data_IF_558214500765
#
_entry.id   IF_558214500765
#
_cell.length_a   1.000
_cell.length_b   1.000
_cell.length_c   1.000
_cell.angle_alpha   90.00
_cell.angle_beta   90.00
_cell.angle_gamma   90.00
#
_symmetry.space_group_name_H-M   'P 1'
#
loop_
_entity.id
_entity.type
_entity.pdbx_description
1 polymer ?
#
# COMPACT_ATOMS: atom_id res chain seq x y z
N UNK A 1 -7.88 -57.45 -2.46
CA UNK A 1 -9.43 -57.35 -2.31
C UNK A 1 -9.62 -55.79 -1.15
N UNK A 2 -10.76 -55.76 -1.46
CA UNK A 2 -10.59 -54.05 -0.39
C UNK A 2 -10.99 -52.60 -0.99
N UNK A 3 -11.37 -52.70 -2.22
CA UNK A 3 -11.60 -50.85 -2.78
C UNK A 3 -12.87 -50.51 -2.24
N UNK A 4 -12.44 -49.43 -1.08
CA UNK A 4 -14.01 -49.01 -0.84
C UNK A 4 -14.35 -47.69 -1.47
N UNK A 5 -15.79 -47.64 -1.74
CA UNK A 5 -15.84 -46.32 -2.99
C UNK A 5 -16.45 -45.73 -1.67
N UNK A 6 -15.73 -44.10 -1.91
CA UNK A 6 -16.05 -42.93 -0.94
C UNK A 6 -18.14 -42.77 -1.35
N UNK A 7 -18.83 -42.56 0.10
CA UNK A 7 -20.13 -42.71 -0.06
C UNK A 7 -20.70 -41.08 -0.92
N UNK A 8 -21.76 -41.41 -1.94
CA UNK A 8 -22.21 -40.23 -2.69
C UNK A 8 -22.87 -39.24 -1.37
N UNK A 9 -22.78 -38.15 -1.35
CA UNK A 9 -24.11 -37.30 -0.42
C UNK A 9 -25.42 -36.97 -1.47
N UNK A 10 -26.16 -36.78 -0.61
CA UNK A 10 -27.97 -36.69 -1.09
C UNK A 10 -28.03 -35.66 -1.17
N UNK A 11 -28.64 -34.88 -2.54
CA UNK A 11 -28.79 -33.52 -2.76
C UNK A 11 -30.04 -33.00 -1.40
N UNK A 12 -29.41 -31.51 -1.27
CA UNK A 12 -30.24 -31.08 -0.77
C UNK A 12 -31.18 -30.11 -1.45
N UNK A 13 -32.55 -30.29 -0.72
CA UNK A 13 -34.06 -30.14 -0.79
C UNK A 13 -33.60 -28.48 -1.02
N UNK A 14 -34.11 -27.52 -2.24
CA UNK A 14 -34.50 -25.73 -2.18
C UNK A 14 -36.05 -26.39 -1.47
N UNK A 15 -36.23 -25.75 -0.20
CA UNK A 15 -36.96 -24.92 0.37
C UNK A 15 -37.65 -23.83 -0.46
N UNK A 16 -38.99 -23.75 -1.50
CA UNK A 16 -39.37 -22.77 -1.94
C UNK A 16 -40.13 -21.92 -0.92
N UNK A 17 -39.82 -21.09 -0.50
CA UNK A 17 -40.59 -20.25 0.84
C UNK A 17 -40.94 -19.11 -0.24
N UNK A 18 -42.25 -19.32 -0.09
CA UNK A 18 -43.71 -18.88 -0.48
C UNK A 18 -43.75 -17.06 -0.67
N UNK A 19 -43.72 -16.67 -1.84
CA UNK A 19 -44.09 -14.95 -2.43
C UNK A 19 -45.39 -14.30 -1.14
N UNK A 20 -44.59 -13.16 -0.54
CA UNK A 20 -46.33 -12.51 -0.06
C UNK A 20 -45.77 -11.71 -0.71
N UNK A 21 -47.10 -11.24 -1.15
CA UNK A 21 -47.81 -10.85 -2.49
C UNK A 21 -48.54 -9.34 -1.50
N UNK A 22 -47.60 -8.36 -1.38
CA UNK A 22 -47.70 -7.10 -0.68
C UNK A 22 -48.56 -6.12 -1.90
N UNK A 23 -49.99 -5.65 -2.09
CA UNK A 23 -50.25 -4.68 -3.05
C UNK A 23 -49.80 -3.72 -3.03
N UNK A 24 -49.64 -2.82 -4.13
CA UNK A 24 -48.67 -1.51 -4.09
C UNK A 24 -49.64 -0.04 -3.68
N UNK A 25 -49.01 0.84 -2.82
CA UNK A 25 -50.17 1.98 -1.97
C UNK A 25 -50.54 2.83 -3.09
N UNK A 26 -51.91 3.29 -3.17
CA UNK A 26 -52.27 4.27 -3.77
C UNK A 26 -51.87 5.05 -4.29
N UNK A 27 -52.12 5.99 -4.90
CA UNK A 27 -51.47 7.18 -5.04
C UNK A 27 -52.38 8.69 -4.97
N UNK A 28 -51.88 9.10 -3.93
CA UNK A 28 -51.78 10.74 -3.17
C UNK A 28 -52.26 11.45 -4.59
N UNK A 29 -54.18 12.50 -3.93
CA UNK A 29 -54.05 13.04 -4.95
C UNK A 29 -53.53 14.57 -4.56
N UNK A 30 -53.12 15.28 -5.37
CA UNK A 30 -52.63 16.90 -5.30
C UNK A 30 -53.38 17.69 -4.47
N UNK A 31 -52.77 18.86 -3.86
CA UNK A 31 -53.34 19.76 -3.16
C UNK A 31 -54.00 20.56 -3.86
N UNK A 32 -55.19 21.23 -4.19
CA UNK A 32 -55.87 22.05 -4.27
C UNK A 32 -55.70 23.46 -4.20
N UNK A 33 -55.19 24.20 -5.07
CA UNK A 33 -55.26 25.86 -4.91
C UNK A 33 -56.21 26.27 -4.85
N UNK A 34 -56.35 27.19 -3.59
CA UNK A 34 -57.58 28.08 -3.62
C UNK A 34 -56.98 28.92 -3.39
N UNK A 35 -56.92 30.07 -4.02
CA UNK A 35 -56.34 31.67 -3.91
C UNK A 35 -57.35 32.53 -3.00
N UNK A 36 -56.61 33.36 -2.41
CA UNK A 36 -57.22 34.36 -2.12
C UNK A 36 -55.98 35.73 -1.90
N UNK A 37 -56.39 36.55 -2.62
CA UNK A 37 -55.77 38.29 -2.89
C UNK A 37 -56.14 38.61 -1.93
N UNK A 38 -55.51 39.13 -0.84
CA UNK A 38 -55.71 40.05 0.46
C UNK A 38 -54.42 41.45 0.00
N UNK A 39 -54.47 42.41 -0.78
CA UNK A 39 -54.03 43.88 -0.89
C UNK A 39 -53.85 44.31 0.81
N UNK A 40 -52.53 44.18 1.05
CA UNK A 40 -52.35 44.75 2.59
C UNK A 40 -51.35 45.83 1.81
N UNK A 41 -51.45 47.12 1.59
CA UNK A 41 -50.49 47.97 1.79
C UNK A 41 -49.96 48.74 3.35
N UNK A 42 -48.93 48.41 3.77
CA UNK A 42 -48.64 48.88 4.52
C UNK A 42 -46.75 49.32 4.56
N UNK A 43 -46.70 51.13 4.23
CA UNK A 43 -45.74 51.72 4.55
C UNK A 43 -44.46 51.57 4.85
N UNK A 44 -43.64 51.67 3.48
CA UNK A 44 -42.37 52.20 3.99
C UNK A 44 -42.13 52.65 5.14
N UNK A 45 -41.70 51.70 6.47
CA UNK A 45 -40.44 52.28 6.80
C UNK A 45 -39.01 52.00 7.34
N UNK A 46 -37.97 52.73 7.02
CA UNK A 46 -36.51 52.50 7.05
C UNK A 46 -36.01 52.28 8.04
N UNK A 47 -35.76 50.86 7.96
CA UNK A 47 -34.95 49.73 9.05
C UNK A 47 -33.69 49.50 8.19
N UNK A 48 -32.98 51.10 8.46
CA UNK A 48 -31.54 50.70 8.47
C UNK A 48 -31.13 49.61 8.67
N UNK A 49 -31.20 48.40 8.35
CA UNK A 49 -30.52 46.98 9.02
C UNK A 49 -28.93 47.41 8.20
N UNK A 50 -27.84 48.09 9.54
CA UNK A 50 -26.58 47.50 9.30
C UNK A 50 -26.18 46.38 9.40
N UNK A 51 -26.33 46.02 8.12
CA UNK A 51 -25.34 44.91 7.23
C UNK A 51 -24.06 45.15 8.22
N UNK A 52 -23.45 44.62 8.69
CA UNK A 52 -21.97 44.46 9.45
C UNK A 52 -22.02 42.93 8.57
N UNK A 53 -21.69 43.75 7.50
CA UNK A 53 -20.83 42.53 6.49
C UNK A 53 -19.61 42.30 7.13
N UNK A 54 -19.35 41.74 8.39
CA UNK A 54 -18.37 40.72 8.58
C UNK A 54 -17.64 40.51 7.46
N UNK A 55 -16.91 41.08 6.28
CA UNK A 55 -16.24 40.29 5.15
C UNK A 55 -15.31 39.03 6.03
N UNK A 56 -15.81 37.95 5.99
CA UNK A 56 -15.47 36.73 6.67
C UNK A 56 -14.05 37.10 5.20
N UNK A 57 -12.94 37.25 5.75
CA UNK A 57 -11.64 37.41 5.45
C UNK A 57 -11.52 35.84 4.85
N UNK A 58 -12.35 35.49 4.60
CA UNK A 58 -12.36 33.83 3.96
C UNK A 58 -11.58 33.94 2.99
N UNK A 59 -10.51 32.87 2.50
CA UNK A 59 -9.41 32.55 1.91
C UNK A 59 -9.86 32.30 0.02
N UNK A 60 -9.88 33.75 -0.60
CA UNK A 60 -10.52 33.87 -1.89
C UNK A 60 -11.23 32.89 -2.52
N UNK A 61 -12.04 32.65 -3.03
CA UNK A 61 -12.61 31.50 -3.87
C UNK A 61 -11.57 30.24 -4.82
N UNK A 62 -11.06 31.40 -5.38
CA UNK A 62 -9.89 30.99 -7.01
C UNK A 62 -8.86 30.61 -5.79
N UNK A 63 -8.29 30.69 -4.62
CA UNK A 63 -7.48 30.05 -3.95
C UNK A 63 -7.76 29.02 -3.13
N UNK A 64 -8.96 28.87 -2.74
CA UNK A 64 -9.65 27.47 -2.57
C UNK A 64 -9.67 26.70 -3.24
N UNK A 65 -10.25 26.61 -4.46
CA UNK A 65 -10.27 26.23 -5.92
C UNK A 65 -8.54 25.86 -6.09
N UNK A 66 -7.74 26.55 -6.33
CA UNK A 66 -6.04 25.99 -6.60
C UNK A 66 -5.65 25.15 -5.71
N UNK A 67 -6.26 25.44 -4.48
CA UNK A 67 -5.94 24.36 -2.79
C UNK A 67 -6.42 23.01 -3.40
N UNK A 68 -7.52 23.06 -4.05
CA UNK A 68 -8.58 21.76 -3.63
C UNK A 68 -8.17 21.05 -5.02
N UNK A 69 -7.99 21.90 -6.47
CA UNK A 69 -7.57 21.11 -7.58
C UNK A 69 -6.10 21.13 -7.81
N UNK A 70 -5.59 21.91 -6.93
CA UNK A 70 -3.67 21.80 -7.47
C UNK A 70 -3.33 21.08 -6.09
N UNK A 71 -3.43 21.35 -4.75
CA UNK A 71 -2.83 21.23 -3.83
C UNK A 71 -3.60 19.76 -3.11
N UNK A 72 -4.46 19.85 -3.27
CA UNK A 72 -5.22 18.47 -3.00
C UNK A 72 -4.52 16.75 -4.05
N UNK A 73 -4.35 16.71 -4.70
CA UNK A 73 -3.65 15.75 -6.02
C UNK A 73 -2.40 15.55 -5.22
N UNK A 74 -1.36 16.84 -5.55
CA UNK A 74 -0.40 16.86 -4.72
C UNK A 74 -0.17 16.33 -3.57
N UNK A 75 -0.65 16.83 -2.75
CA UNK A 75 -0.76 16.07 -1.26
C UNK A 75 -0.91 14.56 -1.50
N UNK A 76 -1.89 14.29 -1.94
CA UNK A 76 -2.66 12.76 -2.21
C UNK A 76 -1.25 12.44 -2.86
N UNK A 77 -0.24 12.71 -3.97
CA UNK A 77 0.86 11.43 -4.98
C UNK A 77 1.90 11.72 -3.73
N UNK A 78 1.83 12.81 -2.54
CA UNK A 78 3.19 12.69 -2.14
C UNK A 78 3.13 11.80 -0.56
N UNK A 79 1.64 12.00 -0.35
CA UNK A 79 1.06 10.58 0.91
C UNK A 79 1.12 9.41 0.66
N UNK A 80 0.86 8.73 -0.86
CA UNK A 80 0.85 7.79 -1.96
C UNK A 80 2.65 7.36 -1.64
N UNK A 81 3.34 8.78 -1.87
CA UNK A 81 5.16 7.98 -2.03
C UNK A 81 5.44 7.83 -0.79
N UNK A 82 5.39 8.47 0.65
CA UNK A 82 5.49 8.63 2.04
C UNK A 82 4.93 7.29 2.22
N UNK A 83 3.76 6.72 1.87
CA UNK A 83 3.30 5.36 1.97
C UNK A 83 4.01 4.21 1.90
N UNK A 84 4.67 4.61 -0.01
CA UNK A 84 5.42 3.37 -0.33
C UNK A 84 6.77 3.35 0.75
N UNK A 85 7.31 4.15 0.73
CA UNK A 85 8.39 4.49 1.83
C UNK A 85 8.47 3.45 3.04
N UNK A 86 7.25 4.13 3.79
CA UNK A 86 7.13 3.91 5.13
C UNK A 86 6.05 2.25 4.87
N UNK A 87 5.95 1.43 3.51
CA UNK A 87 5.82 0.05 3.79
C UNK A 87 6.77 -0.64 3.43
N UNK A 88 7.78 0.07 2.55
CA UNK A 88 9.32 -0.53 2.49
C UNK A 88 9.70 -0.85 4.22
N UNK A 89 10.37 0.14 4.73
CA UNK A 89 10.83 0.24 6.27
C UNK A 89 10.47 -0.39 6.96
N UNK A 90 8.91 -0.48 7.27
CA UNK A 90 7.51 -1.66 7.80
C UNK A 90 7.83 -3.38 7.45
N UNK A 91 8.11 -3.22 5.88
CA UNK A 91 8.62 -4.56 5.77
C UNK A 91 10.05 -4.91 6.11
N UNK A 92 10.94 -4.11 5.89
CA UNK A 92 12.66 -4.24 6.31
C UNK A 92 12.58 -4.48 7.83
N UNK A 93 11.65 -3.81 9.13
CA UNK A 93 11.87 -4.04 10.54
C UNK A 93 10.91 -5.51 10.81
N UNK A 94 10.05 -5.77 10.23
CA UNK A 94 9.59 -7.47 10.51
C UNK A 94 10.23 -7.97 9.95
N UNK A 95 11.17 -8.21 8.82
CA UNK A 95 12.26 -9.15 8.10
C UNK A 95 13.52 -9.39 9.39
N UNK A 96 13.77 -8.02 9.98
CA UNK A 96 14.63 -8.00 11.28
C UNK A 96 14.13 -8.89 12.12
N UNK A 97 12.83 -8.43 12.78
CA UNK A 97 12.42 -9.18 13.52
C UNK A 97 11.65 -10.74 14.14
N UNK A 98 11.93 -11.24 12.61
CA UNK A 98 11.57 -13.05 12.61
C UNK A 98 12.68 -13.61 13.76
N UNK A 99 11.55 -14.45 14.40
CA UNK A 99 11.69 -15.11 15.22
C UNK A 99 13.03 -16.48 15.21
N UNK A 100 13.02 -17.00 14.29
CA UNK A 100 14.27 -18.17 13.68
C UNK A 100 15.67 -17.08 13.29
N UNK A 101 16.35 -17.17 13.55
CA UNK A 101 17.79 -16.61 12.90
C UNK A 101 18.11 -17.02 11.70
N UNK A 102 17.90 -18.30 11.09
CA UNK A 102 17.57 -18.44 9.33
C UNK A 102 16.94 -17.47 8.83
N UNK A 103 16.02 -17.22 9.55
CA UNK A 103 14.85 -16.25 8.53
C UNK A 103 14.95 -15.24 8.33
N UNK A 104 16.04 -14.30 9.49
CA UNK A 104 16.69 -13.15 9.43
C UNK A 104 17.67 -13.01 8.41
N UNK A 105 18.46 -14.15 8.61
CA UNK A 105 19.69 -13.98 7.55
C UNK A 105 18.60 -14.01 5.94
N UNK A 106 17.95 -14.90 5.94
CA UNK A 106 17.10 -14.78 4.74
C UNK A 106 16.81 -13.66 4.54
N UNK A 107 15.80 -12.85 5.02
CA UNK A 107 15.33 -11.65 5.51
C UNK A 107 16.27 -10.22 4.78
N UNK A 108 17.60 -10.42 5.31
CA UNK A 108 18.69 -9.97 4.54
C UNK A 108 19.47 -10.08 3.27
N UNK A 109 19.07 -10.92 2.76
CA UNK A 109 19.55 -11.51 1.55
C UNK A 109 18.93 -10.90 0.67
N UNK A 110 17.24 -11.13 0.48
CA UNK A 110 15.82 -10.38 0.42
C UNK A 110 16.22 -9.04 0.03
N UNK A 111 16.20 -8.54 1.56
CA UNK A 111 16.57 -6.90 1.09
C UNK A 111 17.55 -6.32 0.38
N UNK A 112 18.48 -7.21 0.40
CA UNK A 112 20.10 -6.76 -0.64
C UNK A 112 19.54 -7.01 -2.37
N UNK A 113 18.69 -7.82 -2.73
CA UNK A 113 18.13 -8.63 -4.03
C UNK A 113 17.21 -7.48 -4.47
N UNK A 114 16.05 -7.03 -3.35
CA UNK A 114 14.99 -6.18 -3.63
C UNK A 114 15.82 -4.70 -3.91
N UNK A 115 16.64 -4.67 -3.30
CA UNK A 115 17.42 -2.89 -3.33
C UNK A 115 18.12 -3.01 -4.75
N UNK A 116 18.88 -3.87 -5.09
CA UNK A 116 19.33 -4.00 -6.39
C UNK A 116 18.76 -4.42 -7.49
N UNK A 117 17.00 -4.82 -7.44
CA UNK A 117 16.44 -4.64 -8.44
C UNK A 117 15.65 -3.06 -8.34
N UNK A 118 15.36 -2.28 -7.37
CA UNK A 118 14.54 -1.08 -7.49
C UNK A 118 15.75 -0.24 -7.92
N UNK A 119 17.10 -0.32 -8.14
CA UNK A 119 18.07 0.71 -8.56
C UNK A 119 17.91 -0.11 -10.04
N UNK A 120 17.45 -0.98 -10.31
CA UNK A 120 17.03 -1.26 -12.36
C UNK A 120 18.31 -2.50 -12.17
N UNK A 121 18.47 -2.99 -11.59
CA UNK A 121 19.73 -4.40 -11.79
C UNK A 121 18.68 -5.35 -11.99
N UNK A 122 19.14 -6.67 -13.12
CA UNK A 122 18.14 -7.74 -13.67
C UNK A 122 18.31 -8.46 -12.68
N UNK A 123 18.46 -8.67 -11.71
CA UNK A 123 18.55 -9.52 -10.16
C UNK A 123 17.14 -10.26 -10.33
N UNK A 124 17.29 -11.67 -10.88
CA UNK A 124 16.05 -12.73 -11.08
C UNK A 124 14.99 -13.10 -9.75
N UNK A 125 13.56 -13.48 -10.43
CA UNK A 125 13.18 -13.61 -9.25
C UNK A 125 13.49 -15.20 -8.19
N UNK A 126 13.04 -14.78 -7.04
CA UNK A 126 13.80 -16.05 -6.35
C UNK A 126 12.65 -17.60 -6.44
N UNK A 127 13.25 -18.54 -6.02
CA UNK A 127 12.36 -19.47 -6.05
C UNK A 127 12.68 -20.60 -7.32
N UNK A 128 13.30 -20.36 -8.51
CA UNK A 128 13.90 -21.21 -9.22
C UNK A 128 16.12 -20.74 -9.70
N UNK A 129 16.00 -19.97 -9.08
CA UNK A 129 17.58 -19.48 -8.88
C UNK A 129 18.26 -19.24 -7.48
N UNK A 130 19.15 -19.86 -7.38
CA UNK A 130 19.88 -19.93 -6.17
C UNK A 130 20.64 -17.88 -5.91
N UNK A 131 20.84 -18.53 -4.76
CA UNK A 131 21.38 -16.93 -4.34
C UNK A 131 22.77 -16.56 -4.72
N UNK A 132 23.77 -17.74 -5.38
CA UNK A 132 24.52 -17.47 -5.94
C UNK A 132 24.70 -16.72 -7.74
N UNK A 133 23.46 -17.78 -7.83
CA UNK A 133 23.08 -16.65 -9.50
C UNK A 133 22.61 -15.77 -9.24
N UNK A 134 21.25 -15.74 -8.17
CA UNK A 134 21.15 -13.81 -8.20
C UNK A 134 22.10 -12.81 -8.01
N UNK A 135 23.79 -13.41 -7.11
CA UNK A 135 24.81 -12.59 -6.80
C UNK A 135 25.18 -12.15 -7.91
N UNK A 136 25.69 -12.72 -9.01
CA UNK A 136 26.01 -12.33 -10.33
C UNK A 136 25.30 -11.66 -10.88
N UNK A 137 24.15 -11.20 -10.67
CA UNK A 137 23.33 -10.32 -11.02
C UNK A 137 23.35 -8.72 -10.46
N UNK A 138 23.97 -9.25 -9.28
CA UNK A 138 23.87 -7.82 -8.82
C UNK A 138 25.57 -7.38 -8.82
N UNK A 139 25.26 -6.33 -9.22
CA UNK A 139 26.67 -5.46 -9.91
C UNK A 139 27.55 -5.16 -8.67
N UNK A 140 27.92 -5.86 -8.02
CA UNK A 140 28.53 -5.70 -6.73
C UNK A 140 29.71 -6.53 -6.67
N UNK A 141 30.86 -6.07 -6.07
CA UNK A 141 31.80 -7.66 -5.75
C UNK A 141 31.74 -8.01 -4.46
N UNK A 142 30.93 -7.71 -3.60
CA UNK A 142 30.67 -8.38 -2.24
C UNK A 142 29.43 -9.19 -2.20
N UNK A 143 28.72 -9.14 -3.36
CA UNK A 143 27.54 -9.82 -3.03
C UNK A 143 27.95 -11.51 -3.53
N UNK A 144 28.65 -12.21 -4.21
CA UNK A 144 29.15 -13.00 -4.18
C UNK A 144 29.56 -13.83 -2.81
N UNK A 145 30.64 -13.17 -2.24
CA UNK A 145 30.66 -13.35 -0.67
C UNK A 145 29.39 -13.68 0.22
N UNK A 146 28.59 -12.27 0.16
CA UNK A 146 27.72 -12.31 1.14
C UNK A 146 26.49 -13.50 0.72
N UNK A 147 26.23 -13.96 -0.55
CA UNK A 147 25.21 -14.72 -1.10
C UNK A 147 25.94 -16.65 -0.46
N UNK A 148 27.41 -16.97 0.08
CA UNK A 148 27.88 -18.05 0.19
C UNK A 148 27.52 -17.93 1.72
N UNK A 149 28.06 -16.75 2.75
CA UNK A 149 27.22 -16.43 3.83
C UNK A 149 26.20 -17.15 4.56
N UNK A 150 25.32 -16.00 3.37
CA UNK A 150 24.18 -16.37 3.51
C UNK A 150 23.43 -18.14 3.27
N UNK A 151 24.04 -18.57 2.42
CA UNK A 151 23.84 -20.22 2.46
C UNK A 151 24.38 -20.90 3.38
N UNK A 152 25.35 -20.33 3.61
CA UNK A 152 26.13 -21.64 5.23
C UNK A 152 25.37 -21.44 6.45
N UNK A 153 25.07 -20.17 6.60
CA UNK A 153 23.87 -19.93 7.91
C UNK A 153 22.28 -20.32 7.75
N UNK A 154 21.63 -21.02 6.48
CA UNK A 154 20.79 -21.44 5.93
C UNK A 154 20.68 -23.02 5.92
N UNK A 155 21.48 -23.32 5.74
CA UNK A 155 21.94 -24.62 4.96
C UNK A 155 23.06 -25.47 6.14
N UNK A 156 23.71 -24.68 6.84
CA UNK A 156 24.90 -25.02 7.40
C UNK A 156 24.11 -25.94 8.54
N UNK A 157 25.16 -27.16 9.38
CA UNK A 157 24.65 -28.24 10.09
C UNK A 157 24.14 -26.97 11.72
N UNK A 158 24.27 -25.89 11.86
CA UNK A 158 23.75 -25.24 13.12
C UNK A 158 23.13 -23.99 12.62
N UNK A 159 22.22 -23.79 13.25
CA UNK A 159 22.10 -22.40 13.69
C UNK A 159 23.06 -21.04 13.58
N UNK A 160 22.61 -20.03 12.70
CA UNK A 160 23.05 -19.21 13.30
C UNK A 160 22.77 -18.47 14.17
N UNK A 161 24.10 -18.08 15.33
CA UNK A 161 23.48 -17.62 16.26
C UNK A 161 22.92 -15.76 16.12
N UNK A 162 22.38 -15.25 16.87
CA UNK A 162 21.37 -13.55 17.14
C UNK A 162 22.61 -12.86 16.77
N UNK A 163 23.96 -12.85 17.11
CA UNK A 163 25.16 -12.18 16.58
C UNK A 163 25.40 -12.27 15.53
N UNK A 164 25.79 -13.54 14.70
CA UNK A 164 25.78 -13.87 13.41
C UNK A 164 24.69 -13.30 12.91
N UNK A 165 24.08 -13.57 12.48
CA UNK A 165 22.57 -13.01 12.07
C UNK A 165 22.43 -11.42 11.97
N UNK A 166 22.76 -10.45 13.22
CA UNK A 166 22.90 -9.19 12.92
C UNK A 166 24.25 -8.71 12.47
N UNK A 167 25.46 -9.42 12.31
CA UNK A 167 26.71 -8.77 11.53
C UNK A 167 26.23 -9.34 10.29
N UNK A 168 25.61 -10.18 9.86
CA UNK A 168 25.05 -10.37 8.50
C UNK A 168 24.45 -9.15 7.73
N UNK A 169 23.24 -9.02 8.30
CA UNK A 169 22.48 -8.20 8.53
C UNK A 169 23.30 -6.29 8.35
N UNK A 170 24.33 -6.15 8.96
CA UNK A 170 25.04 -5.14 8.77
C UNK A 170 26.12 -4.92 7.93
N UNK A 171 26.12 -6.19 7.39
CA UNK A 171 27.49 -6.59 6.04
C UNK A 171 26.20 -5.83 5.06
N UNK A 172 25.26 -7.00 5.09
CA UNK A 172 24.12 -6.20 3.74
C UNK A 172 23.61 -5.01 4.07
N UNK A 173 23.74 -4.21 4.79
CA UNK A 173 23.22 -2.93 4.67
C UNK A 173 24.35 -1.86 4.53
N UNK A 174 25.89 -2.46 4.64
CA UNK A 174 26.63 -1.63 4.06
C UNK A 174 27.22 -1.71 2.74
N UNK A 175 26.59 -2.77 2.14
CA UNK A 175 26.56 -3.44 0.48
C UNK A 175 25.71 -2.17 0.02
N UNK A 176 24.72 -2.50 0.29
CA UNK A 176 23.54 -1.17 0.20
C UNK A 176 23.54 -0.03 0.02
N UNK A 177 24.40 0.53 0.98
CA UNK A 177 25.00 1.94 1.05
C UNK A 177 25.86 2.58 0.06
N UNK A 178 26.57 1.31 -0.36
CA UNK A 178 27.92 1.10 -1.36
C UNK A 178 27.11 1.14 -2.64
N UNK A 179 26.37 0.27 -2.77
CA UNK A 179 25.21 0.49 -4.05
C UNK A 179 24.55 2.07 -4.42
N UNK A 180 23.85 2.30 -3.26
CA UNK A 180 23.39 3.91 -3.49
C UNK A 180 24.37 4.56 -4.12
N UNK A 181 25.48 4.87 -3.11
CA UNK A 181 26.35 5.69 -3.37
C UNK A 181 27.04 5.55 -4.55
N UNK A 182 27.10 4.60 -5.45
CA UNK A 182 27.22 4.49 -6.58
C UNK A 182 26.72 5.06 -7.88
N UNK A 183 25.15 4.69 -7.45
CA UNK A 183 23.90 5.25 -8.01
C UNK A 183 23.80 6.76 -8.32
N UNK A 184 23.22 6.99 -9.49
CA UNK A 184 22.46 8.43 -9.64
C UNK A 184 21.89 9.16 -8.65
N UNK A 185 21.58 10.24 -8.54
CA UNK A 185 20.64 10.79 -7.63
C UNK A 185 19.37 10.35 -8.08
N UNK A 186 18.66 10.22 -9.03
CA UNK A 186 17.47 9.70 -10.25
C UNK A 186 17.61 8.80 -9.65
N UNK A 187 18.42 7.91 -9.81
CA UNK A 187 18.47 6.30 -9.96
C UNK A 187 17.92 5.97 -8.30
N UNK A 188 18.33 6.98 -7.34
CA UNK A 188 18.27 6.56 -5.84
C UNK A 188 16.78 7.08 -5.66
N UNK A 189 16.06 7.89 -6.27
CA UNK A 189 14.95 8.67 -5.42
C UNK A 189 13.71 7.63 -6.52
N UNK A 190 14.38 7.11 -7.80
CA UNK A 190 13.12 6.20 -8.35
C UNK A 190 13.34 5.04 -7.61
N UNK A 191 14.33 4.38 -6.80
CA UNK A 191 14.51 3.07 -6.29
C UNK A 191 13.60 3.54 -4.97
N UNK A 192 13.72 4.40 -4.14
CA UNK A 192 12.99 4.71 -3.24
C UNK A 192 11.19 4.02 -3.40
N UNK A 193 11.06 4.90 -4.21
CA UNK A 193 9.39 5.10 -4.60
C UNK A 193 8.66 3.72 -5.77
N UNK A 194 9.98 2.99 -5.86
CA UNK A 194 9.86 1.32 -6.60
C UNK A 194 8.68 0.82 -6.38
N UNK A 195 7.46 0.31 -7.03
CA UNK A 195 7.19 -0.82 -6.48
C UNK A 195 7.33 -2.07 -7.48
N UNK A 196 8.55 -2.51 -7.54
CA UNK A 196 8.73 -3.37 -8.31
C UNK A 196 9.09 -4.58 -7.24
N UNK A 197 9.11 -4.45 -6.26
CA UNK A 197 9.32 -5.45 -4.95
C UNK A 197 8.01 -5.60 -4.86
N UNK A 198 7.04 -5.24 -4.64
CA UNK A 198 5.74 -5.50 -4.24
C UNK A 198 5.16 -6.46 -5.34
N UNK A 199 5.61 -6.14 -6.33
CA UNK A 199 4.71 -6.79 -8.25
C UNK A 199 5.03 -8.54 -8.24
N UNK A 200 6.45 -9.02 -7.22
CA UNK A 200 6.86 -9.85 -7.61
C UNK A 200 6.58 -11.16 -6.30
N UNK A 201 6.09 -11.01 -5.53
CA UNK A 201 5.79 -11.35 -3.98
C UNK A 201 4.81 -12.46 -4.41
N UNK A 202 3.97 -12.99 -5.37
CA UNK A 202 3.14 -14.13 -6.01
C UNK A 202 3.72 -15.39 -6.37
#
# INVERSE_FOLDING_TARGET
MGTERPAKLPPESQQNVGGTNVPPPAPIPPPTTAGEQADVEVTADAARDDETTTRDEGVPTWLRAALIYGGGPLLAVALFLVGIVAAKAARRRWRRRAARMSTRVVGAWRELVDHARDLGQPVPAGGVVTRREQSRHIGSESAPALARVADSHVFGPVPPEPEAASTFWSAVNDERRAMSAGATRRRRLLAAVSLRTFRRSR
#
